data_IF_678603453765
#
_entry.id   IF_678603453765
#
_cell.length_a   1.000
_cell.length_b   1.000
_cell.length_c   1.000
_cell.angle_alpha   90.00
_cell.angle_beta   90.00
_cell.angle_gamma   90.00
#
_symmetry.space_group_name_H-M   'P 1'
#
loop_
_entity.id
_entity.type
_entity.pdbx_description
1 polymer ?
#
# COMPACT_ATOMS: atom_id res chain seq x y z
N UNK A 1 34.63 -0.48 13.58
CA UNK A 1 34.02 -1.48 13.02
C UNK A 1 32.47 -1.87 14.06
N UNK A 2 32.71 -2.08 15.08
CA UNK A 2 30.89 -2.45 15.56
C UNK A 2 29.75 -1.34 15.53
N UNK A 3 30.19 -0.08 15.76
CA UNK A 3 29.47 0.90 15.57
C UNK A 3 29.27 1.16 14.21
N UNK A 4 30.04 0.65 13.29
CA UNK A 4 30.29 1.33 11.70
C UNK A 4 29.14 0.07 10.77
N UNK A 5 29.00 -1.01 11.12
CA UNK A 5 28.45 -2.41 11.40
C UNK A 5 26.76 -1.77 11.54
N UNK A 6 26.51 -1.63 12.94
CA UNK A 6 25.52 -0.72 13.21
C UNK A 6 24.74 -0.13 12.94
N UNK A 7 25.57 0.96 11.98
CA UNK A 7 25.15 1.93 10.77
C UNK A 7 24.52 1.72 9.69
N UNK A 8 25.67 0.78 9.69
CA UNK A 8 25.53 -0.23 8.27
C UNK A 8 23.96 -0.81 8.18
N UNK A 9 24.00 -1.35 8.90
CA UNK A 9 22.73 -2.34 9.04
C UNK A 9 21.33 -1.90 9.71
N UNK A 10 21.54 -1.02 10.17
CA UNK A 10 20.29 0.53 10.66
C UNK A 10 19.79 1.18 8.91
N UNK A 11 20.99 1.48 8.53
CA UNK A 11 20.70 2.23 6.96
C UNK A 11 19.94 1.16 5.59
N UNK A 12 20.98 0.23 6.27
CA UNK A 12 20.24 -1.05 5.02
C UNK A 12 18.94 -1.07 5.59
N UNK A 13 18.36 -1.58 6.77
CA UNK A 13 17.11 -1.96 7.14
C UNK A 13 16.06 -0.82 6.72
N UNK A 14 16.52 0.03 6.82
CA UNK A 14 15.37 1.58 6.65
C UNK A 14 15.00 1.44 5.41
N UNK A 15 16.15 1.49 4.94
CA UNK A 15 16.17 1.92 3.23
C UNK A 15 15.02 0.65 2.43
N UNK A 16 15.23 -0.65 3.03
CA UNK A 16 14.49 -1.83 2.17
C UNK A 16 13.04 -1.54 3.09
N UNK A 17 12.74 -1.00 4.00
CA UNK A 17 11.52 -0.77 4.68
C UNK A 17 10.63 0.38 3.88
N UNK A 18 11.42 1.61 3.94
CA UNK A 18 11.22 2.73 2.77
C UNK A 18 10.39 2.28 1.49
N UNK A 19 11.53 0.96 0.55
CA UNK A 19 11.29 0.92 -0.61
C UNK A 19 9.86 0.32 -0.70
N UNK A 20 9.71 -0.64 0.42
CA UNK A 20 8.14 -1.51 0.42
C UNK A 20 7.55 -0.26 0.79
N UNK A 21 7.30 0.76 1.26
CA UNK A 21 6.24 1.62 1.61
C UNK A 21 5.53 2.28 0.63
N UNK A 22 7.07 2.60 -0.30
CA UNK A 22 6.46 3.36 -1.47
C UNK A 22 6.12 2.55 -2.27
N UNK A 23 6.07 1.11 -2.34
CA UNK A 23 5.71 0.18 -3.59
C UNK A 23 4.41 0.41 -3.07
N UNK A 24 3.98 0.20 -1.69
CA UNK A 24 2.56 -0.05 -1.14
C UNK A 24 1.20 1.38 -2.01
N UNK A 25 2.13 2.83 -1.32
CA UNK A 25 1.77 4.10 -1.96
C UNK A 25 1.41 4.00 -3.08
N UNK A 26 2.46 3.20 -4.24
CA UNK A 26 2.24 2.95 -5.57
C UNK A 26 0.71 2.41 -6.12
N UNK A 27 0.83 1.30 -5.28
CA UNK A 27 -0.49 0.64 -5.43
C UNK A 27 -1.68 1.08 -5.01
N UNK A 28 -1.92 1.62 -4.05
CA UNK A 28 -2.55 2.37 -3.50
C UNK A 28 -3.32 3.53 -4.76
N UNK A 29 -2.14 4.14 -5.12
CA UNK A 29 -2.89 4.97 -6.18
C UNK A 29 -3.05 4.32 -7.69
N UNK A 30 -2.48 3.46 -7.73
CA UNK A 30 -2.83 3.02 -9.36
C UNK A 30 -4.07 2.31 -8.76
N UNK A 31 -4.32 1.47 -8.09
CA UNK A 31 -5.77 1.06 -7.43
C UNK A 31 -6.97 2.26 -7.88
N UNK A 32 -6.92 3.36 -7.57
CA UNK A 32 -7.74 4.25 -8.31
C UNK A 32 -8.21 4.70 -9.06
N UNK A 33 -6.93 5.08 -10.03
CA UNK A 33 -7.00 4.71 -11.19
C UNK A 33 -7.74 4.15 -11.96
N UNK A 34 -7.22 2.61 -11.77
CA UNK A 34 -7.90 1.15 -12.59
C UNK A 34 -8.73 1.29 -12.28
N UNK A 35 -9.97 1.59 -10.81
CA UNK A 35 -10.84 1.42 -10.80
C UNK A 35 -11.85 2.13 -11.38
N UNK A 36 -11.42 3.32 -11.61
CA UNK A 36 -12.19 4.36 -12.69
C UNK A 36 -12.11 4.07 -13.46
N UNK A 37 -10.97 3.69 -14.40
CA UNK A 37 -11.17 2.81 -15.69
C UNK A 37 -11.91 1.72 -15.91
N UNK A 38 -11.89 0.56 -15.64
CA UNK A 38 -12.66 -0.46 -15.52
C UNK A 38 -14.58 -0.02 -15.23
N UNK A 39 -14.64 0.73 -14.52
CA UNK A 39 -15.76 1.77 -14.52
C UNK A 39 -16.15 2.04 -15.66
N UNK A 40 -15.73 2.98 -16.25
CA UNK A 40 -16.04 3.70 -17.50
C UNK A 40 -16.08 2.25 -18.94
N UNK A 41 -15.32 1.48 -18.64
CA UNK A 41 -15.51 0.31 -19.26
C UNK A 41 -16.38 -0.45 -19.60
N UNK A 42 -16.69 -0.72 -18.32
CA UNK A 42 -17.91 -2.09 -17.92
C UNK A 42 -19.19 -1.16 -18.48
N UNK A 43 -19.27 0.17 -17.82
CA UNK A 43 -20.26 0.59 -17.96
C UNK A 43 -20.80 1.20 -19.85
N UNK A 44 -19.77 1.52 -20.40
CA UNK A 44 -19.56 1.72 -21.56
C UNK A 44 -19.86 0.01 -22.18
N UNK A 45 -19.77 -0.95 -21.77
CA UNK A 45 -20.19 -2.51 -22.34
C UNK A 45 -21.47 -2.74 -22.11
N UNK A 46 -22.14 -2.50 -21.20
CA UNK A 46 -22.99 -2.64 -20.61
C UNK A 46 -24.28 -1.90 -21.60
N UNK A 47 -24.06 -0.50 -21.57
CA UNK A 47 -24.98 0.60 -22.56
C UNK A 47 -25.37 -0.13 -23.64
N UNK A 48 -23.67 -0.80 -24.81
CA UNK A 48 -23.91 -1.31 -25.73
C UNK A 48 -25.07 -2.59 -25.67
N UNK A 49 -24.66 -3.15 -24.98
CA UNK A 49 -25.63 -4.55 -24.76
C UNK A 49 -27.38 -4.10 -24.30
N UNK A 50 -27.92 -3.19 -23.78
CA UNK A 50 -29.40 -2.77 -23.55
C UNK A 50 -29.59 -2.73 -22.30
N UNK A 51 -28.45 -3.21 -21.25
CA UNK A 51 -28.51 -4.15 -20.08
C UNK A 51 -29.11 -2.69 -19.17
N UNK A 52 -30.18 -3.26 -18.17
CA UNK A 52 -30.76 -2.00 -17.24
C UNK A 52 -29.94 -1.35 -16.42
N UNK A 53 -30.28 -0.26 -16.16
CA UNK A 53 -29.31 0.93 -15.35
C UNK A 53 -29.10 0.29 -13.88
N UNK A 54 -30.17 -0.70 -13.10
CA UNK A 54 -30.24 -1.13 -12.24
C UNK A 54 -28.86 -2.61 -12.13
N UNK A 55 -28.44 -3.27 -13.06
CA UNK A 55 -27.61 -4.12 -13.00
C UNK A 55 -25.88 -3.07 -13.78
N UNK A 56 -26.33 -1.88 -14.01
CA UNK A 56 -24.83 -1.19 -14.50
C UNK A 56 -25.00 -0.85 -12.93
N UNK A 57 -25.52 -0.47 -12.36
CA UNK A 57 -25.80 0.39 -10.82
C UNK A 57 -25.26 -0.66 -9.56
N UNK A 58 -25.58 -1.83 -9.65
CA UNK A 58 -24.80 -3.13 -8.75
C UNK A 58 -23.50 -3.69 -9.28
N UNK A 59 -22.97 -3.60 -10.37
CA UNK A 59 -21.64 -3.70 -10.37
C UNK A 59 -20.51 -2.51 -10.69
N UNK A 60 -21.21 -1.48 -10.39
CA UNK A 60 -20.41 -0.26 -10.05
C UNK A 60 -20.50 -0.28 -7.81
N UNK A 61 -21.20 -0.85 -7.22
CA UNK A 61 -21.46 -1.35 -6.27
C UNK A 61 -20.34 -2.51 -5.50
N UNK A 62 -20.33 -3.27 -6.83
CA UNK A 62 -19.88 -4.23 -6.35
C UNK A 62 -17.89 -3.90 -6.38
N UNK A 63 -17.43 -3.38 -7.68
CA UNK A 63 -16.46 -2.50 -8.06
C UNK A 63 -16.34 -1.96 -6.74
N UNK A 64 -16.61 -0.80 -6.40
CA UNK A 64 -16.15 0.02 -5.15
C UNK A 64 -15.93 -0.69 -3.92
N UNK A 65 -16.40 -1.90 -3.49
CA UNK A 65 -16.57 -2.67 -2.60
C UNK A 65 -15.07 -3.27 -2.55
N UNK A 66 -14.83 -3.90 -4.04
CA UNK A 66 -13.66 -4.89 -4.21
C UNK A 66 -11.91 -3.88 -3.89
N UNK A 67 -12.67 -2.10 -4.50
CA UNK A 67 -11.62 -1.30 -4.29
C UNK A 67 -11.84 -0.88 -3.04
N UNK A 68 -12.64 -0.71 -2.05
CA UNK A 68 -12.55 -0.28 -0.67
C UNK A 68 -11.68 -1.42 -0.04
N UNK A 69 -11.99 -3.05 0.11
CA UNK A 69 -11.37 -4.14 0.51
C UNK A 69 -9.77 -3.77 0.29
N UNK A 70 -9.54 -3.63 -0.81
CA UNK A 70 -8.10 -3.62 -1.57
C UNK A 70 -7.09 -2.47 -0.64
N UNK A 71 -8.23 -1.07 -0.84
CA UNK A 71 -7.52 -0.06 -0.12
C UNK A 71 -7.34 -0.18 1.45
N UNK A 72 -8.06 -1.22 2.13
CA UNK A 72 -8.20 -1.04 3.22
C UNK A 72 -6.58 -1.98 3.55
N UNK A 73 -6.46 -3.47 2.97
CA UNK A 73 -5.60 -3.88 2.85
C UNK A 73 -3.85 -3.30 2.73
N UNK A 74 -3.85 -2.93 1.90
CA UNK A 74 -2.50 -2.37 1.64
C UNK A 74 -2.70 -1.00 2.96
N UNK A 75 -3.34 -0.26 3.23
CA UNK A 75 -3.26 0.33 4.64
C UNK A 75 -2.98 -0.46 5.51
N UNK A 76 -3.47 -1.26 5.96
CA UNK A 76 -3.10 -2.46 6.94
C UNK A 76 -1.72 -3.06 7.30
N UNK A 77 -1.07 -2.98 5.75
CA UNK A 77 0.39 -3.23 5.10
C UNK A 77 1.25 -1.75 5.14
N UNK A 78 0.82 -0.91 5.00
CA UNK A 78 1.32 0.60 5.30
C UNK A 78 1.69 0.75 6.75
N UNK A 79 0.58 -0.07 7.64
CA UNK A 79 0.49 0.83 9.34
C UNK A 79 1.73 0.19 9.37
N UNK A 80 2.09 -1.39 9.29
CA UNK A 80 3.19 -2.34 9.63
C UNK A 80 4.08 -2.40 9.17
N UNK A 81 4.25 -1.69 7.94
CA UNK A 81 5.61 -1.34 7.61
C UNK A 81 6.01 0.00 8.37
N UNK A 82 5.13 1.02 8.75
CA UNK A 82 5.52 2.16 9.59
C UNK A 82 6.27 1.34 10.89
N UNK A 83 5.39 0.60 11.67
CA UNK A 83 5.91 0.30 13.08
C UNK A 83 7.14 -0.45 12.83
N UNK A 84 7.54 -1.30 12.28
CA UNK A 84 8.91 -2.08 11.52
C UNK A 84 10.09 -0.74 11.76
N UNK A 85 9.78 0.14 10.56
CA UNK A 85 10.21 1.16 10.39
C UNK A 85 10.60 1.80 12.28
N UNK A 86 9.91 1.87 12.92
CA UNK A 86 9.61 2.70 14.03
C UNK A 86 10.90 1.66 15.01
N UNK A 87 10.62 0.07 14.72
CA UNK A 87 11.20 -0.68 16.37
C UNK A 87 12.76 -0.43 15.27
N UNK A 88 13.09 -0.48 13.74
CA UNK A 88 14.69 -0.51 13.40
C UNK A 88 14.96 0.56 13.98
N UNK A 89 14.23 1.64 14.14
CA UNK A 89 15.43 2.67 14.79
C UNK A 89 14.98 2.82 16.35
N UNK A 90 14.08 2.17 16.98
CA UNK A 90 14.36 2.03 18.54
C UNK A 90 15.65 1.46 19.08
N UNK A 91 15.88 -0.42 18.47
CA UNK A 91 17.08 -1.00 17.78
C UNK A 91 17.96 -0.28 17.78
N UNK A 92 18.53 0.68 16.51
CA UNK A 92 19.37 0.98 16.50
C UNK A 92 19.92 2.35 17.53
N UNK A 93 19.15 2.65 18.27
CA UNK A 93 19.18 3.61 19.01
C UNK A 93 19.66 3.42 20.50
N UNK A 94 18.63 1.96 20.90
CA UNK A 94 19.30 0.89 22.34
C UNK A 94 20.85 0.91 22.19
N UNK A 95 21.23 -0.50 20.69
CA UNK A 95 22.60 -0.24 20.69
C UNK A 95 24.05 0.57 20.43
N UNK A 96 23.28 1.80 20.33
CA UNK A 96 24.15 2.67 20.14
C UNK A 96 24.49 3.56 21.17
N UNK A 97 23.51 3.65 22.04
CA UNK A 97 23.62 3.48 23.71
C UNK A 97 24.30 2.41 24.69
N UNK A 98 24.06 1.41 24.30
CA UNK A 98 24.91 0.19 25.15
C UNK A 98 26.42 0.45 24.55
N UNK A 99 26.86 0.76 23.26
CA UNK A 99 28.13 1.02 22.79
C UNK A 99 29.30 2.42 23.02
N UNK A 100 28.33 3.39 23.84
CA UNK A 100 28.67 4.52 24.60
C UNK A 100 29.00 4.52 25.93
#
# INVERSE_FOLDING_TARGET
MEAEELLRDYQRNRAELEEREDTVKRYMRNGQDYTQDIFFQVRQLLRKRGTSVESIMETQRELQRNEDHYLEELAQERKELMLQQEEVEQFYRKKRQELK
#
